data_IF_735322120788
#
_entry.id   IF_735322120788
#
_cell.length_a   1.000
_cell.length_b   1.000
_cell.length_c   1.000
_cell.angle_alpha   90.00
_cell.angle_beta   90.00
_cell.angle_gamma   90.00
#
_symmetry.space_group_name_H-M   'P 1'
#
loop_
_entity.id
_entity.type
_entity.pdbx_description
1 polymer ?
#
# COMPACT_ATOMS: atom_id res chain seq x y z
N UNK A 1 0.95 4.00 13.25
CA UNK A 1 1.30 3.65 11.64
C UNK A 1 1.83 2.17 11.08
N UNK A 2 1.74 1.83 9.90
CA UNK A 2 2.23 0.93 9.23
C UNK A 2 3.23 0.34 8.16
N UNK A 3 4.17 -0.61 8.24
CA UNK A 3 4.77 -0.25 6.40
C UNK A 3 3.98 -2.01 5.95
N UNK A 4 3.86 -1.99 4.79
CA UNK A 4 3.52 -3.65 4.23
C UNK A 4 5.17 -3.21 3.94
N UNK A 5 5.26 -4.92 4.35
CA UNK A 5 6.48 -5.21 3.37
C UNK A 5 6.45 -6.36 2.47
N UNK A 6 7.47 -6.81 1.81
CA UNK A 6 7.84 -8.35 1.37
C UNK A 6 8.19 -9.06 2.19
N UNK A 7 8.50 -10.33 1.58
CA UNK A 7 9.04 -11.58 2.45
C UNK A 7 10.19 -11.58 1.52
N UNK A 8 11.82 -11.68 2.37
CA UNK A 8 13.09 -12.44 1.55
C UNK A 8 12.97 -13.73 0.82
N UNK A 9 12.00 -14.67 1.18
CA UNK A 9 11.77 -15.92 0.57
C UNK A 9 11.18 -15.54 -1.04
N UNK A 10 9.87 -14.68 -1.26
CA UNK A 10 9.90 -13.99 -2.04
C UNK A 10 10.48 -13.57 -3.24
N UNK A 11 11.27 -12.26 -2.25
CA UNK A 11 12.20 -11.25 -3.45
C UNK A 11 13.58 -12.07 -4.20
N UNK A 12 13.69 -13.45 -2.97
CA UNK A 12 14.78 -14.55 -3.94
C UNK A 12 14.18 -14.74 -5.19
N UNK A 13 13.11 -15.11 -5.43
CA UNK A 13 12.01 -15.51 -6.32
C UNK A 13 12.03 -14.26 -7.42
N UNK A 14 12.36 -13.12 -7.47
CA UNK A 14 12.24 -12.48 -8.01
C UNK A 14 10.96 -11.51 -8.19
N UNK A 15 10.21 -11.60 -7.28
CA UNK A 15 8.71 -11.36 -6.83
C UNK A 15 8.70 -10.09 -5.86
N UNK A 16 8.20 -9.11 -6.50
CA UNK A 16 8.21 -7.18 -5.40
C UNK A 16 6.89 -7.81 -5.14
N UNK A 17 6.69 -7.50 -3.55
CA UNK A 17 5.47 -6.94 -2.88
C UNK A 17 4.45 -5.45 -3.24
N UNK A 18 5.86 -4.63 -3.19
CA UNK A 18 5.03 -3.46 -3.43
C UNK A 18 6.62 -2.57 -3.50
N UNK A 19 6.42 -1.61 -4.43
CA UNK A 19 7.23 -0.35 -4.86
C UNK A 19 7.60 0.99 -4.88
N UNK A 20 6.46 1.27 -4.21
CA UNK A 20 6.51 2.81 -3.88
C UNK A 20 5.44 3.19 -2.86
N UNK A 21 4.24 2.66 -2.36
CA UNK A 21 3.25 3.43 -1.66
C UNK A 21 3.50 1.79 -0.16
N UNK A 22 4.33 1.63 0.23
CA UNK A 22 4.61 0.59 1.50
C UNK A 22 3.89 0.87 2.86
N UNK A 23 4.04 2.63 2.80
CA UNK A 23 3.30 3.20 4.17
C UNK A 23 1.91 2.76 4.40
N UNK A 24 1.32 2.41 5.89
CA UNK A 24 -0.29 2.25 5.81
C UNK A 24 -0.66 3.41 7.20
N UNK A 25 -1.02 4.98 6.45
CA UNK A 25 -1.46 5.38 7.29
C UNK A 25 -2.22 5.53 9.02
N UNK A 26 -2.13 5.98 9.60
CA UNK A 26 -2.82 5.90 10.82
C UNK A 26 -3.93 5.91 10.55
N UNK A 27 -5.33 5.53 11.19
CA UNK A 27 -6.29 5.61 11.19
C UNK A 27 -7.19 4.49 9.64
N UNK A 28 -6.26 4.35 8.92
CA UNK A 28 -6.84 2.94 7.65
C UNK A 28 -6.84 1.94 8.04
N UNK A 29 -8.51 1.90 7.77
CA UNK A 29 -9.38 0.45 7.84
C UNK A 29 -9.56 -0.02 6.20
N UNK A 30 -9.17 -1.34 6.01
CA UNK A 30 -9.84 -1.66 4.57
C UNK A 30 -8.44 -3.20 4.48
N UNK A 31 -8.91 -3.57 3.17
CA UNK A 31 -7.19 -4.62 2.89
C UNK A 31 -6.24 -3.68 1.97
N UNK A 32 -5.65 -4.23 2.04
CA UNK A 32 -3.98 -3.02 1.45
C UNK A 32 -4.15 -3.97 -0.07
N UNK A 33 -4.10 -2.95 -0.74
CA UNK A 33 -3.86 -3.30 -1.90
C UNK A 33 -2.38 -3.45 -2.20
N UNK A 34 -2.07 -4.90 -2.98
CA UNK A 34 -0.31 -5.07 -3.53
C UNK A 34 0.20 -4.81 -4.71
N UNK A 35 1.45 -4.01 -4.94
CA UNK A 35 1.53 -3.76 -6.16
C UNK A 35 2.42 -5.07 -6.30
N UNK A 36 2.88 -6.33 -7.34
CA UNK A 36 3.13 -7.43 -7.49
C UNK A 36 3.80 -7.19 -8.96
N UNK A 37 5.40 -7.35 -8.86
CA UNK A 37 6.37 -7.18 -9.53
C UNK A 37 6.97 -8.71 -9.90
N UNK A 38 7.15 -9.38 -10.93
CA UNK A 38 7.82 -10.50 -11.07
C UNK A 38 8.93 -9.79 -11.89
N UNK A 39 10.36 -9.36 -11.17
CA UNK A 39 11.33 -9.51 -11.98
C UNK A 39 12.24 -10.86 -12.37
N UNK A 40 12.35 -12.12 -12.26
CA UNK A 40 12.39 -12.86 -12.90
C UNK A 40 12.37 -13.70 -14.31
N UNK A 41 12.97 -14.20 -15.09
CA UNK A 41 13.16 -14.72 -15.84
C UNK A 41 12.42 -15.96 -16.13
N UNK A 42 11.10 -16.49 -15.29
CA UNK A 42 10.43 -17.49 -14.83
C UNK A 42 9.23 -16.61 -14.69
N UNK A 43 8.23 -16.99 -15.00
CA UNK A 43 6.77 -17.19 -14.42
C UNK A 43 6.50 -17.71 -13.23
N UNK A 44 5.84 -17.19 -11.73
CA UNK A 44 6.03 -17.06 -10.50
C UNK A 44 4.37 -17.38 -10.20
N UNK A 45 3.63 -18.65 -9.79
CA UNK A 45 2.47 -19.08 -9.38
C UNK A 45 2.31 -18.24 -8.19
N UNK A 46 1.30 -17.37 -8.19
CA UNK A 46 0.55 -16.92 -7.01
C UNK A 46 -0.71 -18.12 -6.36
N UNK A 47 -1.03 -17.84 -5.05
CA UNK A 47 -2.09 -19.26 -4.68
C UNK A 47 -2.62 -17.81 -3.42
N UNK A 48 -4.35 -18.15 -3.84
CA UNK A 48 -4.86 -17.57 -2.61
C UNK A 48 -4.51 -18.13 -1.30
N UNK A 49 -4.47 -16.78 0.08
CA UNK A 49 -4.13 -17.37 1.02
C UNK A 49 -2.47 -17.85 1.35
N UNK A 50 -1.51 -17.76 0.30
CA UNK A 50 -0.42 -18.06 0.37
C UNK A 50 0.22 -16.66 1.37
N UNK A 51 1.66 -17.03 2.09
CA UNK A 51 1.95 -15.63 2.80
C UNK A 51 2.91 -14.72 1.88
N UNK A 52 2.39 -13.84 1.37
CA UNK A 52 2.75 -12.48 0.57
C UNK A 52 3.45 -11.78 0.47
N UNK A 53 3.02 -10.85 2.16
CA UNK A 53 3.89 -9.95 2.72
C UNK A 53 4.28 -10.10 4.53
N UNK A 54 4.13 -9.09 4.89
CA UNK A 54 4.36 -8.37 6.39
C UNK A 54 4.14 -7.18 6.51
N UNK A 55 4.02 -7.04 7.51
CA UNK A 55 3.47 -5.47 8.39
C UNK A 55 4.39 -5.32 9.52
N UNK A 56 5.06 -4.49 9.23
CA UNK A 56 5.64 -3.53 10.24
C UNK A 56 4.54 -2.42 11.25
N UNK A 57 4.74 -2.88 12.45
CA UNK A 57 3.83 -1.48 13.06
C UNK A 57 4.89 -0.28 13.58
N UNK A 58 4.24 0.72 13.58
CA UNK A 58 5.53 1.87 14.71
C UNK A 58 4.76 2.64 14.53
N UNK A 59 5.18 2.57 16.09
CA UNK A 59 4.70 3.71 17.41
C UNK A 59 4.32 5.27 16.68
N UNK A 60 3.34 5.54 17.18
CA UNK A 60 3.46 6.90 16.57
C UNK A 60 4.19 7.98 17.81
N UNK A 61 4.65 9.04 17.76
CA UNK A 61 4.47 9.84 18.53
C UNK A 61 4.13 10.60 19.79
N UNK A 62 2.74 10.93 18.88
CA UNK A 62 1.32 11.13 19.20
C UNK A 62 0.53 10.69 18.78
N UNK A 63 -1.56 10.30 19.05
CA UNK A 63 -1.86 10.17 18.19
C UNK A 63 -1.81 11.62 16.57
N UNK A 64 -2.42 11.07 15.57
CA UNK A 64 -2.37 11.85 14.08
C UNK A 64 -3.48 12.10 14.16
N UNK A 65 -3.89 14.16 14.55
CA UNK A 65 -4.65 14.92 14.28
C UNK A 65 -5.51 14.83 13.53
N UNK A 66 -5.36 14.31 12.06
CA UNK A 66 -5.93 14.24 11.04
C UNK A 66 -5.73 12.86 10.43
N UNK A 67 -6.40 12.05 11.43
CA UNK A 67 -6.10 10.48 11.18
C UNK A 67 -6.81 10.13 8.89
N UNK A 68 -6.38 9.00 8.36
CA UNK A 68 -6.66 8.77 7.32
C UNK A 68 -8.07 8.27 7.57
N UNK A 69 -8.97 8.48 6.24
CA UNK A 69 -10.42 8.77 6.39
C UNK A 69 -11.34 9.85 7.19
N UNK A 70 -10.18 10.93 7.78
CA UNK A 70 -11.21 11.99 8.43
C UNK A 70 -11.26 13.04 6.99
N UNK A 71 -11.96 13.59 7.06
CA UNK A 71 -12.89 14.61 6.21
C UNK A 71 -11.87 15.69 5.60
N UNK A 72 -10.69 16.48 6.44
CA UNK A 72 -9.99 16.98 5.73
C UNK A 72 -8.79 16.32 5.22
N UNK A 73 -8.50 15.34 5.58
CA UNK A 73 -7.33 14.44 4.81
C UNK A 73 -7.46 14.24 3.47
N UNK A 74 -8.94 13.92 2.71
CA UNK A 74 -8.91 14.15 1.60
C UNK A 74 -8.49 12.26 0.82
N UNK A 75 -8.73 11.13 2.24
CA UNK A 75 -8.36 10.08 1.83
C UNK A 75 -9.41 9.18 0.88
N UNK A 76 -8.94 8.50 0.07
CA UNK A 76 -9.62 7.98 -1.70
C UNK A 76 -9.95 6.33 -1.40
N UNK A 77 -9.10 5.65 -0.04
CA UNK A 77 -9.87 4.25 -0.40
C UNK A 77 -9.95 3.94 1.21
N UNK A 78 -10.31 4.45 2.07
CA UNK A 78 -10.50 4.20 3.22
C UNK A 78 -11.95 3.09 3.12
N UNK A 79 -11.66 2.09 3.84
CA UNK A 79 -12.63 0.51 3.59
C UNK A 79 -12.72 -0.08 2.95
N UNK A 80 -11.98 -0.19 1.81
CA UNK A 80 -11.60 -0.89 0.72
C UNK A 80 -11.37 -2.32 1.14
N UNK A 81 -12.67 -3.27 -0.04
CA UNK A 81 -12.31 -4.85 0.16
C UNK A 81 -11.58 -5.35 -0.89
N UNK A 82 -10.94 -4.65 -1.84
CA UNK A 82 -10.02 -5.33 -2.88
C UNK A 82 -9.23 -4.25 -3.58
N UNK A 83 -8.59 -4.64 -4.73
CA UNK A 83 -7.85 -4.01 -5.27
C UNK A 83 -8.16 -2.59 -5.78
N UNK A 84 -8.99 -1.69 -5.45
CA UNK A 84 -9.52 -0.54 -5.55
C UNK A 84 -8.28 0.14 -6.39
N UNK A 85 -9.18 0.52 -7.71
CA UNK A 85 -8.35 1.22 -9.21
C UNK A 85 -7.95 2.55 -8.23
N UNK A 86 -7.06 3.01 -9.27
CA UNK A 86 -6.50 4.56 -8.82
C UNK A 86 -7.65 5.43 -8.95
N UNK A 87 -7.46 6.36 -8.15
CA UNK A 87 -8.48 7.85 -7.82
C UNK A 87 -7.44 8.95 -7.97
N UNK A 88 -6.17 8.53 -8.60
CA UNK A 88 -5.46 9.84 -8.58
C UNK A 88 -5.95 11.00 -9.25
N UNK A 89 -6.71 10.98 -9.92
CA UNK A 89 -8.10 11.66 -10.82
C UNK A 89 -8.74 12.76 -9.68
N UNK A 90 -9.19 12.23 -8.44
CA UNK A 90 -9.91 12.95 -7.58
C UNK A 90 -8.76 13.92 -6.69
N UNK A 91 -9.04 15.51 -7.07
CA UNK A 91 -8.20 16.60 -6.78
C UNK A 91 -6.73 16.11 -7.44
N UNK A 92 -6.71 15.91 -8.45
CA UNK A 92 -5.57 16.39 -9.33
C UNK A 92 -5.33 17.36 -9.49
N UNK A 93 -3.79 17.82 -9.49
CA UNK A 93 -3.53 19.42 -9.17
C UNK A 93 -1.99 19.50 -9.89
N UNK A 94 -2.17 20.08 -11.22
CA UNK A 94 -1.11 20.24 -11.88
C UNK A 94 -0.15 22.04 -11.54
N UNK A 95 0.74 21.78 -11.21
CA UNK A 95 2.01 23.19 -10.93
C UNK A 95 2.18 23.49 -12.13
N UNK A 96 2.05 24.97 -12.45
CA UNK A 96 2.87 25.68 -13.85
C UNK A 96 4.04 25.67 -13.17
N UNK A 97 4.77 24.94 -14.06
CA UNK A 97 6.05 25.64 -14.07
C UNK A 97 6.54 26.76 -15.39
N UNK A 98 7.52 27.58 -14.87
CA UNK A 98 7.37 28.91 -15.19
C UNK A 98 8.44 28.66 -16.20
#
# INVERSE_FOLDING_TARGET
AGRLEGKSSLGRLGLLTHSTAGFIDPGFSGHITLELSNVANLPVKLFPGMKIGQLCLIKLSSPAENPYGSAVYGSRYQGQRGPTASKSWLNFHQSKIK
#
